data_IF_618598058576
#
_entry.id   IF_618598058576
#
_cell.length_a   1.000
_cell.length_b   1.000
_cell.length_c   1.000
_cell.angle_alpha   90.00
_cell.angle_beta   90.00
_cell.angle_gamma   90.00
#
_symmetry.space_group_name_H-M   'P 1'
#
loop_
_entity.id
_entity.type
_entity.pdbx_description
1 polymer ?
#
# COMPACT_ATOMS: atom_id res chain seq x y z
N UNK A 1 -3.30 -20.08 5.41
CA UNK A 1 -4.43 -19.83 4.12
C UNK A 1 -3.83 -19.46 2.74
N UNK A 2 -3.33 -17.69 3.09
CA UNK A 2 -2.79 -17.47 2.28
C UNK A 2 -1.23 -17.37 1.26
N UNK A 3 -0.74 -18.35 1.89
CA UNK A 3 0.61 -18.89 1.41
C UNK A 3 0.15 -20.45 0.70
N UNK A 4 -0.82 -20.82 0.98
CA UNK A 4 -1.23 -22.01 -0.01
C UNK A 4 -1.71 -21.24 -1.65
N UNK A 5 -2.63 -19.99 -1.64
CA UNK A 5 -3.13 -19.41 -2.85
C UNK A 5 -2.20 -18.46 -3.59
N UNK A 6 -0.85 -18.17 -2.95
CA UNK A 6 0.14 -18.03 -3.92
C UNK A 6 1.70 -19.32 -4.32
N UNK A 7 1.26 -20.17 -3.69
CA UNK A 7 2.35 -21.16 -4.03
C UNK A 7 1.70 -22.26 -5.44
N UNK A 8 -0.07 -22.17 -4.71
CA UNK A 8 -0.69 -22.80 -5.92
C UNK A 8 -1.27 -22.31 -7.15
N UNK A 9 -0.77 -20.62 -7.33
CA UNK A 9 -1.63 -19.68 -8.34
C UNK A 9 -3.11 -19.93 -7.97
N UNK A 10 -3.62 -19.61 -6.89
CA UNK A 10 -5.22 -19.46 -6.49
C UNK A 10 -5.29 -17.87 -6.17
N UNK A 11 -5.70 -17.11 -7.18
CA UNK A 11 -5.51 -15.60 -6.96
C UNK A 11 -7.03 -14.93 -6.08
N UNK A 12 -7.48 -15.79 -6.55
CA UNK A 12 -9.16 -15.36 -5.42
C UNK A 12 -9.54 -16.16 -4.19
N UNK A 13 -9.25 -15.16 -2.92
CA UNK A 13 -9.49 -15.62 -1.88
C UNK A 13 -10.89 -16.29 -1.40
N UNK A 14 -12.31 -16.12 -1.87
CA UNK A 14 -13.13 -17.13 -2.35
C UNK A 14 -12.91 -18.78 -2.53
N UNK A 15 -12.54 -18.77 -3.92
CA UNK A 15 -11.91 -19.77 -4.30
C UNK A 15 -11.05 -20.52 -3.21
N UNK A 16 -10.38 -19.92 -2.70
CA UNK A 16 -8.81 -20.13 -1.52
C UNK A 16 -10.16 -20.91 -0.84
N UNK A 17 -11.26 -20.32 0.07
CA UNK A 17 -11.80 -20.60 1.07
C UNK A 17 -12.58 -22.04 0.66
N UNK A 18 -13.17 -22.27 -1.09
CA UNK A 18 -13.63 -23.58 -1.22
C UNK A 18 -13.21 -24.54 -1.23
N UNK A 19 -11.88 -24.48 -1.78
CA UNK A 19 -10.63 -25.35 -1.67
C UNK A 19 -10.53 -25.75 -0.76
N UNK A 20 -10.32 -25.02 0.81
CA UNK A 20 -10.37 -25.60 1.55
C UNK A 20 -12.09 -26.44 2.55
N UNK A 21 -12.58 -26.21 1.81
CA UNK A 21 -13.85 -27.02 2.14
C UNK A 21 -13.88 -27.92 1.64
N UNK A 22 -12.88 -29.26 0.73
CA UNK A 22 -13.01 -30.41 -0.08
C UNK A 22 -11.29 -30.74 -0.06
N UNK A 23 -10.24 -29.90 0.31
CA UNK A 23 -9.13 -30.39 0.44
C UNK A 23 -8.22 -30.84 1.85
N UNK A 24 -8.05 -31.86 2.11
CA UNK A 24 -7.86 -32.06 3.43
C UNK A 24 -6.03 -31.64 3.68
N UNK A 25 -5.44 -31.80 2.32
CA UNK A 25 -4.57 -31.64 2.63
C UNK A 25 -4.08 -30.07 3.13
N UNK A 26 -4.82 -28.62 2.42
CA UNK A 26 -4.88 -27.53 2.79
C UNK A 26 -5.66 -27.33 4.41
N UNK A 27 -6.52 -28.23 4.75
CA UNK A 27 -6.94 -27.71 6.00
C UNK A 27 -5.86 -28.36 6.72
N UNK A 28 -5.37 -29.44 6.70
CA UNK A 28 -3.98 -30.05 7.20
C UNK A 28 -3.06 -28.92 7.44
N UNK A 29 -2.67 -28.17 6.41
CA UNK A 29 -1.75 -26.85 6.32
C UNK A 29 -1.61 -25.73 7.27
N UNK A 30 -3.36 -25.77 7.20
CA UNK A 30 -4.27 -24.35 7.72
C UNK A 30 -4.64 -24.71 9.36
N UNK A 31 -3.97 -25.96 9.85
CA UNK A 31 -4.38 -26.60 11.13
C UNK A 31 -6.05 -26.35 11.41
N UNK A 32 -6.50 -27.34 10.58
CA UNK A 32 -8.47 -27.02 10.67
C UNK A 32 -8.15 -28.30 10.52
N UNK A 33 -8.81 -29.20 11.55
CA UNK A 33 -9.68 -30.02 11.71
C UNK A 33 -10.62 -30.78 10.82
N UNK A 34 -10.85 -31.51 10.37
CA UNK A 34 -12.14 -31.81 9.47
C UNK A 34 -13.32 -31.17 9.61
N UNK A 35 -13.59 -31.68 11.08
CA UNK A 35 -14.83 -30.80 11.18
C UNK A 35 -14.97 -28.86 11.30
N UNK A 36 -13.76 -28.71 11.49
CA UNK A 36 -13.86 -27.04 11.80
C UNK A 36 -14.37 -26.25 10.75
N UNK A 37 -14.95 -25.04 11.19
CA UNK A 37 -15.31 -23.88 10.16
C UNK A 37 -14.12 -23.42 8.99
N UNK A 38 -14.57 -23.31 8.31
CA UNK A 38 -13.23 -22.59 7.19
C UNK A 38 -13.46 -20.97 7.42
N UNK A 39 -12.37 -20.33 7.98
CA UNK A 39 -12.55 -18.39 7.53
C UNK A 39 -13.95 -18.04 6.70
N UNK A 40 -14.38 -17.30 6.70
CA UNK A 40 -14.78 -16.83 5.38
C UNK A 40 -13.96 -15.54 4.79
N UNK A 41 -14.12 -15.79 3.71
CA UNK A 41 -13.26 -14.86 2.62
C UNK A 41 -12.75 -13.30 3.33
N UNK A 42 -13.80 -12.14 3.43
CA UNK A 42 -13.55 -11.27 3.98
C UNK A 42 -12.49 -10.79 5.05
N UNK A 43 -12.20 -12.17 5.85
CA UNK A 43 -11.23 -12.09 7.22
C UNK A 43 -10.23 -11.91 6.05
N UNK A 44 -9.56 -12.13 5.48
CA UNK A 44 -8.14 -11.89 4.66
C UNK A 44 -7.97 -10.20 4.91
N UNK A 45 -8.93 -9.86 3.89
CA UNK A 45 -9.17 -8.21 3.60
C UNK A 45 -9.37 -7.99 5.32
N UNK A 46 -9.89 -7.63 6.28
CA UNK A 46 -10.33 -7.82 7.94
C UNK A 46 -8.84 -7.72 8.00
N UNK A 47 -8.04 -8.69 8.45
CA UNK A 47 -6.58 -9.33 8.92
C UNK A 47 -5.58 -8.28 7.74
N UNK A 48 -5.85 -7.54 6.88
CA UNK A 48 -4.65 -7.18 5.88
C UNK A 48 -4.91 -5.43 6.38
N UNK A 49 -5.86 -5.09 6.29
CA UNK A 49 -6.64 -3.69 6.26
C UNK A 49 -6.61 -3.20 8.12
N UNK A 50 -7.02 -4.26 8.85
CA UNK A 50 -6.96 -3.98 10.24
C UNK A 50 -5.69 -4.32 11.43
N UNK A 51 -5.88 -5.64 11.58
CA UNK A 51 -5.55 -6.55 12.38
C UNK A 51 -3.82 -6.24 12.47
N UNK A 52 -3.17 -6.58 11.22
CA UNK A 52 -1.67 -7.05 10.73
C UNK A 52 -0.77 -5.41 10.75
N UNK A 53 -2.18 -4.36 9.83
CA UNK A 53 -1.75 -3.37 10.23
C UNK A 53 -1.44 -2.63 11.00
N UNK A 54 -2.38 -2.27 12.20
CA UNK A 54 -2.72 -1.80 13.54
C UNK A 54 -1.40 -2.30 14.18
N UNK A 55 -0.93 -3.65 14.29
CA UNK A 55 -0.26 -4.25 14.73
C UNK A 55 1.60 -4.10 14.19
N UNK A 56 1.54 -3.41 13.50
CA UNK A 56 2.96 -3.14 12.81
C UNK A 56 3.47 -4.14 12.29
N UNK A 57 2.90 -4.99 12.07
CA UNK A 57 3.80 -6.50 11.57
C UNK A 57 4.38 -6.57 10.32
N UNK A 58 3.60 -5.98 9.24
CA UNK A 58 4.08 -5.26 7.68
C UNK A 58 5.49 -4.44 7.70
N UNK A 59 5.73 -3.50 9.18
CA UNK A 59 6.81 -2.60 9.17
C UNK A 59 8.11 -3.68 9.73
N UNK A 60 7.64 -4.53 10.72
CA UNK A 60 9.00 -5.50 11.50
C UNK A 60 8.72 -6.29 10.43
N UNK A 61 8.54 -7.03 9.92
CA UNK A 61 8.78 -8.07 8.66
C UNK A 61 9.47 -7.34 7.37
N UNK A 62 9.26 -6.23 7.50
CA UNK A 62 9.99 -5.81 6.15
C UNK A 62 11.55 -4.81 7.08
N UNK A 63 11.55 -4.28 7.85
CA UNK A 63 13.16 -4.04 8.29
C UNK A 63 14.00 -5.30 8.73
N UNK A 64 13.15 -5.95 9.23
CA UNK A 64 13.54 -7.77 9.67
C UNK A 64 14.57 -8.16 8.09
N UNK A 65 13.84 -8.21 7.17
CA UNK A 65 14.14 -8.67 5.98
C UNK A 65 15.40 -7.73 5.19
N UNK A 66 15.22 -6.34 5.32
CA UNK A 66 16.11 -5.24 4.78
C UNK A 66 17.68 -5.61 5.71
N UNK A 67 17.56 -5.75 7.20
CA UNK A 67 17.97 -6.04 8.19
C UNK A 67 18.96 -7.34 7.53
N UNK A 68 18.33 -8.43 7.31
CA UNK A 68 19.20 -9.67 7.08
C UNK A 68 19.70 -9.74 5.69
N UNK A 69 18.93 -8.59 4.54
CA UNK A 69 19.82 -8.59 3.57
C UNK A 69 21.48 -7.86 3.52
N UNK A 70 21.01 -6.59 4.11
CA UNK A 70 22.38 -5.95 4.82
C UNK A 70 23.51 -6.91 5.65
N UNK A 71 23.14 -7.67 6.51
CA UNK A 71 23.91 -8.86 7.44
C UNK A 71 24.60 -9.96 6.43
N UNK A 72 23.71 -10.30 5.15
CA UNK A 72 24.38 -11.38 4.33
C UNK A 72 25.53 -10.28 2.67
N UNK A 73 25.24 -8.59 2.83
CA UNK A 73 26.01 -8.17 2.18
C UNK A 73 25.02 -7.59 0.66
N UNK A 74 23.95 -8.11 1.03
CA UNK A 74 22.89 -7.89 -0.44
C UNK A 74 22.29 -6.71 -0.85
N UNK A 75 22.60 -5.76 0.04
CA UNK A 75 22.61 -4.26 0.58
C UNK A 75 23.60 -3.11 1.10
N UNK A 76 23.96 -2.67 0.41
CA UNK A 76 25.38 -1.69 0.40
C UNK A 76 25.25 -0.62 1.29
N UNK A 77 23.88 0.04 1.21
CA UNK A 77 23.68 1.26 1.56
C UNK A 77 24.39 2.53 0.93
N UNK A 78 24.50 2.56 -0.02
CA UNK A 78 25.68 3.42 -0.63
C UNK A 78 25.73 4.21 -2.20
N UNK A 79 24.27 3.59 -2.77
CA UNK A 79 24.09 3.70 -4.21
C UNK A 79 22.50 4.55 -3.57
N UNK A 80 22.19 5.15 -4.28
CA UNK A 80 20.38 5.48 -5.12
C UNK A 80 20.56 5.22 -6.13
N UNK A 81 19.56 4.56 -6.13
CA UNK A 81 18.76 4.52 -7.79
C UNK A 81 17.34 5.08 -7.71
N UNK A 82 16.94 6.61 -8.70
CA UNK A 82 16.35 7.63 -8.54
C UNK A 82 15.43 6.78 -10.32
N UNK A 83 14.45 6.51 -10.33
CA UNK A 83 13.64 6.25 -11.25
C UNK A 83 12.20 7.68 -11.51
N UNK A 84 11.93 7.94 -12.46
CA UNK A 84 11.14 9.22 -12.23
C UNK A 84 10.17 8.59 -13.50
N UNK A 85 9.77 7.73 -13.63
CA UNK A 85 8.69 6.86 -13.96
C UNK A 85 7.64 7.42 -13.66
N UNK A 86 6.50 7.87 -14.60
CA UNK A 86 4.97 8.87 -14.06
C UNK A 86 3.86 7.81 -13.90
N UNK A 87 3.10 8.20 -12.76
CA UNK A 87 2.00 6.61 -12.80
C UNK A 87 1.18 7.40 -12.33
N UNK A 88 0.23 7.50 -12.56
CA UNK A 88 -1.03 8.10 -12.74
C UNK A 88 -1.47 8.12 -11.58
N UNK A 89 -2.17 9.31 -11.04
CA UNK A 89 -2.80 8.42 -9.83
C UNK A 89 -4.26 8.64 -9.85
N UNK A 90 -5.10 7.92 -9.19
CA UNK A 90 -6.63 7.40 -9.53
C UNK A 90 -7.34 8.70 -8.39
N UNK A 91 -6.87 10.23 -8.77
CA UNK A 91 -7.50 11.42 -8.08
C UNK A 91 -8.05 12.19 -9.33
N UNK A 92 -8.88 12.89 -9.58
CA UNK A 92 -9.65 13.70 -10.10
C UNK A 92 -9.27 15.32 -9.69
N UNK A 93 -8.97 16.31 -10.97
CA UNK A 93 -8.42 17.55 -10.42
C UNK A 93 -9.61 18.39 -10.68
N UNK A 94 -11.06 18.41 -11.09
CA UNK A 94 -12.17 18.61 -10.40
C UNK A 94 -12.25 18.62 -9.08
N UNK A 95 -12.45 17.87 -8.40
CA UNK A 95 -12.12 17.37 -7.21
C UNK A 95 -10.52 17.74 -6.10
N UNK A 96 -10.36 19.07 -6.43
CA UNK A 96 -9.35 19.66 -5.39
C UNK A 96 -9.98 21.01 -4.34
N UNK A 97 -8.75 20.58 -3.45
CA UNK A 97 -9.21 21.45 -2.46
C UNK A 97 -8.18 22.28 -2.02
N UNK A 98 -8.15 23.30 -1.21
CA UNK A 98 -6.63 23.80 -0.74
C UNK A 98 -6.25 23.40 0.58
N UNK A 99 -4.90 22.76 0.56
CA UNK A 99 -4.72 21.73 1.78
C UNK A 99 -4.45 22.29 3.20
N UNK A 100 -4.60 23.50 3.46
CA UNK A 100 -5.57 23.60 4.66
C UNK A 100 -6.88 23.51 5.06
N UNK A 101 -7.77 23.60 4.27
CA UNK A 101 -8.92 23.12 4.17
C UNK A 101 -9.14 21.75 4.44
N UNK A 102 -8.11 20.93 3.52
CA UNK A 102 -7.89 19.06 3.76
C UNK A 102 -9.09 18.27 4.85
N UNK A 103 -8.60 18.81 5.88
CA UNK A 103 -9.39 18.47 7.18
C UNK A 103 -10.92 18.88 7.37
N UNK A 104 -11.19 19.96 7.00
CA UNK A 104 -12.57 20.28 6.93
C UNK A 104 -13.67 19.79 5.91
N UNK A 105 -12.71 19.45 4.64
CA UNK A 105 -13.89 18.73 3.47
C UNK A 105 -14.55 17.38 3.87
N UNK A 106 -14.60 16.98 4.93
CA UNK A 106 -14.46 15.82 5.32
C UNK A 106 -15.66 14.45 5.32
N UNK A 107 -15.55 13.96 3.94
CA UNK A 107 -15.50 12.89 3.48
C UNK A 107 -14.53 12.00 3.23
N UNK A 108 -13.65 12.36 4.13
CA UNK A 108 -12.66 11.71 3.81
C UNK A 108 -12.19 10.67 4.01
N UNK A 109 -11.96 9.65 2.92
CA UNK A 109 -12.00 8.19 2.49
C UNK A 109 -10.31 8.18 3.87
N UNK A 110 -10.25 6.39 3.94
CA UNK A 110 -9.52 6.30 5.13
C UNK A 110 -7.74 6.56 4.51
N UNK A 111 -7.23 6.59 3.13
CA UNK A 111 -6.41 6.85 2.62
C UNK A 111 -6.06 8.54 3.15
N UNK A 112 -6.80 9.43 2.80
CA UNK A 112 -6.72 10.98 3.41
C UNK A 112 -6.30 11.31 5.26
N UNK A 113 -7.20 10.54 5.77
CA UNK A 113 -7.03 10.13 7.00
C UNK A 113 -5.89 9.94 7.40
N UNK A 114 -5.02 8.70 6.85
CA UNK A 114 -3.85 8.14 7.37
C UNK A 114 -2.57 8.98 6.63
N UNK A 115 -2.96 9.62 5.36
CA UNK A 115 -1.76 10.52 5.51
C UNK A 115 -1.79 11.76 6.22
N UNK A 116 -3.19 12.55 6.53
CA UNK A 116 -3.05 13.62 7.77
C UNK A 116 -2.39 13.00 9.12
N UNK A 117 -2.50 11.67 9.56
CA UNK A 117 -2.02 11.32 10.83
C UNK A 117 -0.32 11.31 10.22
N UNK A 118 -0.08 10.93 8.87
CA UNK A 118 1.47 10.27 8.58
C UNK A 118 2.15 12.10 8.28
N UNK A 119 2.03 12.99 7.93
CA UNK A 119 2.06 14.28 8.07
C UNK A 119 2.89 14.99 8.81
N UNK A 120 2.88 13.96 9.78
CA UNK A 120 3.98 14.44 10.95
C UNK A 120 5.52 13.83 11.04
N UNK A 121 5.41 13.11 9.79
CA UNK A 121 7.03 12.84 9.15
C UNK A 121 6.98 13.51 7.75
N UNK A 122 7.49 14.06 7.70
CA UNK A 122 7.37 15.03 6.42
C UNK A 122 8.34 14.02 5.24
N UNK A 123 8.08 14.10 4.39
CA UNK A 123 8.37 14.13 2.77
C UNK A 123 8.41 15.57 1.97
N UNK A 124 9.59 16.09 2.12
CA UNK A 124 9.93 17.56 1.46
C UNK A 124 9.36 17.67 0.47
N UNK A 125 8.51 18.87 0.29
CA UNK A 125 8.64 19.17 -1.30
C UNK A 125 9.78 19.39 -2.36
N UNK A 126 10.25 18.69 -2.84
CA UNK A 126 11.03 19.48 -3.72
C UNK A 126 11.11 20.59 -4.70
N UNK A 127 11.42 21.36 -3.96
CA UNK A 127 11.38 22.91 -4.28
C UNK A 127 11.69 22.88 -5.82
N UNK A 128 11.07 23.85 -6.29
CA UNK A 128 11.30 24.37 -7.87
C UNK A 128 10.35 24.03 -8.75
N UNK A 129 8.61 23.62 -8.90
CA UNK A 129 8.13 23.65 -9.80
C UNK A 129 6.95 24.71 -9.32
N UNK A 130 6.10 25.26 -10.08
CA UNK A 130 5.27 26.41 -10.24
C UNK A 130 4.20 26.02 -9.54
N UNK A 131 3.90 26.22 -8.12
CA UNK A 131 2.80 26.15 -7.58
C UNK A 131 1.60 25.31 -8.31
N UNK A 132 0.98 24.32 -8.20
CA UNK A 132 -0.45 23.95 -8.56
C UNK A 132 -1.03 23.99 -6.68
N UNK A 133 -2.03 24.90 -6.38
CA UNK A 133 -2.44 25.47 -5.35
C UNK A 133 -3.40 24.32 -4.85
N UNK A 134 -3.59 23.24 -5.62
CA UNK A 134 -4.86 22.37 -4.97
C UNK A 134 -4.09 20.89 -4.77
N UNK A 135 -4.75 20.50 -3.62
CA UNK A 135 -4.32 18.89 -2.80
C UNK A 135 -5.72 18.18 -3.71
N UNK A 136 -5.36 17.10 -3.90
CA UNK A 136 -6.94 16.39 -4.25
C UNK A 136 -7.10 15.36 -2.89
N UNK A 137 -8.63 15.97 -2.76
CA UNK A 137 -9.45 15.01 -2.05
C UNK A 137 -9.16 13.93 -1.82
N UNK A 138 -9.17 12.73 -2.95
CA UNK A 138 -8.89 11.18 -2.65
C UNK A 138 -7.76 10.99 -2.28
N UNK A 139 -6.49 11.54 -2.79
CA UNK A 139 -5.09 11.31 -3.03
C UNK A 139 -4.37 12.65 -2.54
N UNK A 140 -4.02 13.02 -1.51
CA UNK A 140 -3.32 14.12 -1.12
C UNK A 140 -1.80 14.03 -1.38
N UNK A 141 -1.25 12.69 -1.67
CA UNK A 141 0.06 12.66 -1.38
C UNK A 141 0.15 12.54 -3.04
N UNK A 142 -0.76 12.75 -4.15
CA UNK A 142 0.05 12.51 -5.23
C UNK A 142 -0.14 14.24 -5.91
N UNK A 143 1.40 14.63 -6.82
CA UNK A 143 1.56 15.76 -7.39
C UNK A 143 0.71 16.38 -8.49
N UNK A 144 0.62 17.48 -8.76
CA UNK A 144 0.30 17.30 -10.18
C UNK A 144 0.92 18.00 -11.01
N UNK A 145 0.98 17.14 -11.99
CA UNK A 145 2.47 17.06 -13.22
C UNK A 145 1.51 17.39 -14.64
N UNK A 146 2.40 18.09 -15.70
CA UNK A 146 1.85 18.43 -16.76
C UNK A 146 2.52 17.93 -17.64
N UNK A 147 3.63 16.58 -17.02
CA UNK A 147 4.42 15.90 -17.65
C UNK A 147 4.04 15.15 -19.00
N UNK A 148 2.73 14.15 -18.86
CA UNK A 148 2.21 13.27 -19.82
C UNK A 148 1.42 14.35 -20.72
N UNK A 149 1.61 15.30 -21.39
CA UNK A 149 0.73 16.14 -22.20
C UNK A 149 -0.88 16.98 -21.18
N UNK A 150 -1.19 15.93 -20.61
CA UNK A 150 -2.32 16.70 -20.08
C UNK A 150 -1.83 16.83 -18.53
N UNK A 151 -2.24 17.79 -18.18
CA UNK A 151 -1.88 17.96 -16.43
C UNK A 151 -2.70 17.08 -15.66
N UNK A 152 -2.49 16.05 -14.79
CA UNK A 152 -2.50 15.16 -14.25
C UNK A 152 -2.18 14.91 -12.55
N UNK A 153 -2.90 14.26 -11.51
CA UNK A 153 -2.04 14.23 -10.23
C UNK A 153 -1.53 12.65 -10.62
N UNK A 154 -0.57 12.14 -9.95
CA UNK A 154 0.66 11.34 -10.23
C UNK A 154 1.86 11.30 -9.50
N UNK A 155 2.15 10.49 -9.57
CA UNK A 155 3.60 10.18 -8.79
C UNK A 155 4.62 9.93 -9.74
N UNK A 156 5.71 10.51 -9.46
CA UNK A 156 6.81 10.09 -10.23
C UNK A 156 8.37 10.47 -9.88
N UNK A 157 8.06 9.97 -8.49
CA UNK A 157 9.65 10.05 -7.90
C UNK A 157 9.88 8.36 -7.35
N UNK A 158 10.32 7.34 -7.47
CA UNK A 158 11.00 6.23 -7.12
C UNK A 158 11.92 6.03 -7.04
N UNK A 159 12.30 6.41 -5.29
CA UNK A 159 13.59 6.53 -5.09
C UNK A 159 13.81 4.61 -4.98
N UNK A 160 15.09 4.01 -5.08
CA UNK A 160 15.55 3.12 -4.53
C UNK A 160 16.62 3.02 -4.35
N UNK A 161 16.77 3.11 -2.85
CA UNK A 161 18.28 2.55 -1.56
C UNK A 161 18.77 1.38 -1.63
N UNK A 162 19.59 1.76 -1.69
CA UNK A 162 21.11 -0.13 -1.71
C UNK A 162 21.15 0.15 -0.27
#
# INVERSE_FOLDING_TARGET
MTLIGRIYAIPSERRLCEELRYNLAYRWFCHLAPGDTVPHHSTFSKNRHGRLRDAGVFRTLFESTVRRCIGEGLVGGKDAAIDASFIEADACWQRKTIPGYLPYVANAGRPVREWLSDQGSVVTKPGGFKDFDGVSRTDPAAAWSARPGRARFGYALNALVD
#
